data_IF_984658146449
#
_entry.id   IF_984658146449
#
_cell.length_a   1.000
_cell.length_b   1.000
_cell.length_c   1.000
_cell.angle_alpha   90.00
_cell.angle_beta   90.00
_cell.angle_gamma   90.00
#
_symmetry.space_group_name_H-M   'P 1'
#
loop_
_entity.id
_entity.type
_entity.pdbx_description
1 polymer ?
#
# COMPACT_ATOMS: atom_id res chain seq x y z
N UNK A 1 -25.47 2.37 7.90
CA UNK A 1 -23.98 2.10 8.07
C UNK A 1 -23.82 2.87 6.14
N UNK A 2 -22.95 4.07 6.23
CA UNK A 2 -23.23 4.66 4.73
C UNK A 2 -21.74 4.81 4.46
N UNK A 3 -21.17 3.65 3.94
CA UNK A 3 -19.72 3.24 3.82
C UNK A 3 -19.35 3.98 2.45
N UNK A 4 -20.34 4.30 1.90
CA UNK A 4 -20.18 5.27 0.23
C UNK A 4 -19.93 6.18 0.95
N UNK A 5 -20.29 6.99 1.86
CA UNK A 5 -19.69 8.48 1.72
C UNK A 5 -18.75 8.95 2.15
N UNK A 6 -17.68 8.08 2.91
CA UNK A 6 -16.31 8.32 3.24
C UNK A 6 -15.51 8.00 2.79
N UNK A 7 -15.90 7.26 1.46
CA UNK A 7 -14.63 6.79 0.44
C UNK A 7 -14.79 8.06 -0.66
N UNK A 8 -16.13 8.95 -0.95
CA UNK A 8 -15.89 9.60 -1.65
C UNK A 8 -14.63 10.63 -1.47
N UNK A 9 -14.99 11.29 -0.17
CA UNK A 9 -14.15 12.39 0.29
C UNK A 9 -12.07 12.06 0.61
N UNK A 10 -11.78 10.82 0.53
CA UNK A 10 -10.36 10.39 0.04
C UNK A 10 -10.05 10.63 -1.09
N UNK A 11 -10.30 10.59 -2.08
CA UNK A 11 -10.23 11.15 -3.63
C UNK A 11 -10.24 9.23 -3.94
N UNK A 12 -11.05 9.31 -4.80
CA UNK A 12 -10.90 7.85 -5.85
C UNK A 12 -9.36 7.20 -6.09
N UNK A 13 -9.00 7.71 -6.21
CA UNK A 13 -6.92 7.58 -6.53
C UNK A 13 -6.93 6.99 -5.80
N UNK A 14 -6.86 7.35 -4.02
CA UNK A 14 -6.16 7.23 -2.88
C UNK A 14 -6.96 5.55 -2.25
N UNK A 15 -8.25 5.34 -2.78
CA UNK A 15 -9.07 4.42 -2.42
C UNK A 15 -8.97 3.00 -3.22
N UNK A 16 -8.60 3.71 -4.26
CA UNK A 16 -7.83 2.24 -5.50
C UNK A 16 -6.52 2.07 -4.98
N UNK A 17 -5.68 2.81 -4.79
CA UNK A 17 -4.20 2.24 -4.34
C UNK A 17 -4.14 1.52 -3.09
N UNK A 18 -4.86 1.89 -1.77
CA UNK A 18 -5.34 1.06 -0.53
C UNK A 18 -5.62 0.03 -1.07
N UNK A 19 -6.69 -0.05 -1.64
CA UNK A 19 -7.20 -1.46 -2.00
C UNK A 19 -6.36 -2.12 -2.83
N UNK A 20 -5.63 -1.93 -3.95
CA UNK A 20 -4.39 -3.02 -5.07
C UNK A 20 -3.36 -2.79 -3.45
N UNK A 21 -2.86 -1.90 -2.79
CA UNK A 21 -2.16 -3.07 -1.55
C UNK A 21 -2.66 -3.69 -0.37
N UNK A 22 -3.93 -3.88 -0.52
CA UNK A 22 -4.62 -4.64 0.60
C UNK A 22 -4.61 -6.06 -0.36
N UNK A 23 -4.74 -6.00 -1.78
CA UNK A 23 -5.34 -7.25 -2.05
C UNK A 23 -3.37 -7.71 -2.50
N UNK A 24 -2.40 -7.16 -2.76
CA UNK A 24 -0.57 -7.44 -3.01
C UNK A 24 -0.69 -7.96 -1.22
N UNK A 25 -1.35 -8.42 -0.27
CA UNK A 25 -0.38 -8.71 1.30
C UNK A 25 -0.80 -10.41 0.76
N UNK A 26 -1.89 -11.09 0.26
CA UNK A 26 -2.27 -12.72 0.13
C UNK A 26 -1.55 -13.62 -1.17
N UNK A 27 -0.79 -12.27 -2.27
CA UNK A 27 0.23 -12.42 -3.20
C UNK A 27 1.45 -12.96 -2.78
N UNK A 28 1.75 -12.91 -1.89
CA UNK A 28 3.04 -13.28 -1.43
C UNK A 28 2.89 -15.17 -1.26
N UNK A 29 1.93 -15.82 -0.83
CA UNK A 29 1.87 -16.71 -0.95
C UNK A 29 1.87 -17.91 -2.35
N UNK A 30 1.29 -16.98 -3.54
CA UNK A 30 1.81 -17.11 -4.94
C UNK A 30 3.48 -16.82 -5.34
N UNK A 31 3.88 -16.01 -4.85
CA UNK A 31 5.51 -15.38 -4.80
C UNK A 31 6.34 -16.65 -5.31
N UNK A 32 5.87 -17.83 -4.20
CA UNK A 32 7.08 -18.97 -4.02
C UNK A 32 6.52 -19.58 -5.62
N UNK A 33 5.54 -19.59 -6.17
CA UNK A 33 5.49 -20.54 -7.64
C UNK A 33 6.78 -20.96 -8.34
N UNK A 34 6.79 -22.24 -8.96
CA UNK A 34 8.15 -22.31 -9.80
C UNK A 34 8.25 -21.25 -11.14
N UNK A 35 9.12 -20.90 -11.65
CA UNK A 35 9.00 -19.82 -12.26
C UNK A 35 9.24 -20.71 -14.07
N UNK A 36 7.49 -21.23 -14.22
CA UNK A 36 7.84 -21.33 -15.26
C UNK A 36 6.50 -21.53 -16.34
N UNK A 37 6.50 -20.76 -17.08
CA UNK A 37 4.62 -20.56 -17.69
C UNK A 37 4.49 -18.58 -16.88
N UNK A 38 3.14 -19.53 -16.55
CA UNK A 38 2.69 -17.97 -15.82
C UNK A 38 3.06 -17.94 -14.62
N UNK A 39 4.51 -18.85 -13.63
CA UNK A 39 4.62 -18.49 -12.72
C UNK A 39 5.66 -17.54 -12.61
N UNK A 40 6.00 -17.16 -13.53
CA UNK A 40 7.12 -16.05 -13.83
C UNK A 40 6.58 -14.30 -13.13
N UNK A 41 5.31 -14.17 -13.08
CA UNK A 41 4.59 -12.92 -12.76
C UNK A 41 4.35 -13.20 -11.36
N UNK A 42 4.20 -13.95 -11.04
CA UNK A 42 4.06 -13.69 -9.08
C UNK A 42 5.59 -14.32 -8.29
N UNK A 43 6.03 -14.86 -9.53
CA UNK A 43 8.22 -14.62 -8.85
C UNK A 43 8.77 -13.88 -9.24
N UNK A 44 8.63 -12.84 -9.67
CA UNK A 44 9.38 -11.72 -10.08
C UNK A 44 8.56 -10.23 -10.31
N UNK A 45 7.39 -10.46 -11.11
CA UNK A 45 6.59 -8.96 -11.06
C UNK A 45 5.76 -8.67 -9.83
N UNK A 46 5.11 -9.35 -9.47
CA UNK A 46 4.48 -9.28 -8.04
C UNK A 46 6.01 -8.82 -6.58
N UNK A 47 6.91 -8.84 -6.39
CA UNK A 47 7.71 -8.69 -5.71
C UNK A 47 8.12 -6.99 -6.07
N UNK A 48 8.33 -6.75 -7.20
CA UNK A 48 8.26 -5.81 -7.72
C UNK A 48 7.35 -3.93 -7.54
N UNK A 49 6.06 -5.08 -8.12
CA UNK A 49 4.57 -3.90 -7.76
C UNK A 49 4.91 -3.64 -6.50
N UNK A 50 4.68 -4.81 -5.21
CA UNK A 50 4.80 -4.17 -3.57
C UNK A 50 5.82 -3.64 -3.30
N UNK A 51 7.43 -3.13 -3.70
CA UNK A 51 7.81 -1.87 -3.70
C UNK A 51 8.10 -0.95 -4.69
N UNK A 52 7.05 -0.87 -5.42
CA UNK A 52 6.44 0.46 -6.31
C UNK A 52 5.30 0.48 -4.90
N UNK A 53 4.59 -0.02 -4.82
CA UNK A 53 2.99 0.63 -4.13
C UNK A 53 3.62 0.68 -2.41
N UNK A 54 4.83 0.41 -1.95
CA UNK A 54 5.21 0.86 -0.55
C UNK A 54 5.77 2.47 -0.95
N UNK A 55 6.88 2.42 -1.67
CA UNK A 55 7.27 4.01 -1.98
C UNK A 55 5.46 4.99 -2.59
N UNK A 56 4.89 4.45 -3.76
CA UNK A 56 3.53 5.10 -3.55
C UNK A 56 2.87 5.91 -2.69
N UNK A 57 2.37 4.83 -1.88
CA UNK A 57 2.07 4.90 -0.36
C UNK A 57 2.66 5.94 0.38
N UNK A 58 3.97 6.06 0.76
CA UNK A 58 5.21 7.44 1.09
C UNK A 58 4.44 8.27 0.40
N UNK A 59 4.84 8.12 -0.73
CA UNK A 59 4.80 9.89 -1.87
C UNK A 59 3.33 10.64 -1.54
N UNK A 60 2.22 9.25 -1.62
CA UNK A 60 0.93 9.64 -1.25
C UNK A 60 0.84 10.34 0.11
N UNK A 61 1.19 9.69 1.12
CA UNK A 61 1.25 10.01 2.32
C UNK A 61 1.91 11.50 2.49
N UNK A 62 3.24 11.80 1.95
CA UNK A 62 4.03 12.93 1.69
C UNK A 62 3.07 14.25 1.18
N UNK A 63 2.73 13.67 0.34
CA UNK A 63 1.56 15.04 -0.74
C UNK A 63 0.60 15.12 0.39
N UNK A 64 0.25 14.50 1.30
CA UNK A 64 -0.83 14.53 2.08
C UNK A 64 -0.83 15.45 3.43
N UNK A 65 0.50 15.26 3.46
CA UNK A 65 1.16 16.01 4.87
C UNK A 65 1.36 17.24 3.94
N UNK A 66 2.06 17.73 2.78
CA UNK A 66 1.94 19.10 1.99
C UNK A 66 0.98 19.91 2.49
N UNK A 67 -0.19 19.19 1.91
CA UNK A 67 -1.44 19.79 1.84
C UNK A 67 -2.09 20.40 3.41
N UNK A 68 -1.82 19.30 4.23
CA UNK A 68 -1.98 19.64 5.30
C UNK A 68 -1.40 21.02 5.94
N UNK A 69 -0.04 21.64 5.46
CA UNK A 69 0.54 22.38 5.43
C UNK A 69 -0.51 24.22 5.99
N UNK A 70 -0.84 23.93 4.15
CA UNK A 70 -1.89 24.90 4.08
C UNK A 70 -3.81 25.29 4.48
N UNK A 71 -3.85 24.12 5.15
CA UNK A 71 -5.48 24.14 5.47
C UNK A 71 -5.68 24.19 7.51
N UNK A 72 -6.96 25.61 7.34
CA UNK A 72 -7.26 25.33 8.68
C UNK A 72 -8.04 24.11 9.73
N UNK A 73 -8.05 24.42 11.10
CA UNK A 73 -7.79 23.66 12.10
C UNK A 73 -8.88 21.99 12.10
N UNK A 74 -9.91 22.22 11.47
CA UNK A 74 -10.90 21.35 11.06
C UNK A 74 -10.59 20.48 10.12
N UNK A 75 -10.11 20.52 9.26
CA UNK A 75 -9.67 19.59 8.37
C UNK A 75 -8.49 18.85 8.90
N UNK A 76 -7.32 19.01 9.80
CA UNK A 76 -6.37 18.21 10.62
C UNK A 76 -6.42 17.36 11.23
N UNK A 77 -7.56 16.55 12.10
CA UNK A 77 -7.85 15.40 12.36
C UNK A 77 -7.95 14.12 11.56
N UNK A 78 -9.06 14.57 10.29
CA UNK A 78 -9.46 14.17 9.46
C UNK A 78 -7.86 13.50 8.29
N UNK A 79 -7.27 14.31 8.11
CA UNK A 79 -5.69 14.46 7.51
C UNK A 79 -4.92 12.96 8.18
N UNK A 80 -4.40 13.46 9.38
CA UNK A 80 -3.93 12.62 10.23
C UNK A 80 -4.07 11.07 10.18
N UNK A 81 -5.71 10.76 10.03
CA UNK A 81 -6.46 9.63 10.12
C UNK A 81 -5.87 8.74 8.59
N UNK A 82 -5.94 9.44 7.66
CA UNK A 82 -5.36 9.50 5.84
C UNK A 82 -4.41 8.57 6.01
N UNK A 83 -3.23 9.52 6.75
CA UNK A 83 -1.80 9.72 6.95
C UNK A 83 -1.76 8.29 7.72
N UNK A 84 -2.08 8.26 8.75
CA UNK A 84 -1.95 6.71 9.18
C UNK A 84 -2.35 5.58 8.61
N UNK A 85 -3.82 5.90 7.90
CA UNK A 85 -3.74 4.86 7.42
C UNK A 85 -2.76 4.37 5.84
N UNK A 86 -2.26 5.12 5.25
CA UNK A 86 -1.40 4.77 4.12
C UNK A 86 -0.10 4.46 4.42
N UNK A 87 0.40 4.77 6.09
CA UNK A 87 1.89 4.24 6.56
C UNK A 87 1.21 3.08 7.60
N UNK A 88 0.12 2.69 7.94
CA UNK A 88 -0.35 1.16 8.50
C UNK A 88 -0.26 0.21 7.49
N UNK A 89 -1.01 0.69 5.84
CA UNK A 89 -0.72 -0.51 4.93
C UNK A 89 0.48 -0.45 4.70
N UNK A 90 1.37 0.72 4.27
CA UNK A 90 2.45 0.38 4.15
C UNK A 90 3.73 -0.44 4.92
N UNK A 91 3.23 0.04 6.52
CA UNK A 91 3.78 -1.40 7.25
C UNK A 91 3.31 -2.62 7.00
N UNK A 92 2.13 -2.63 7.15
CA UNK A 92 1.56 -3.74 7.10
C UNK A 92 2.07 -4.82 5.37
N UNK A 93 2.16 -3.98 4.64
CA UNK A 93 3.02 -4.36 3.03
C UNK A 93 4.24 -4.70 3.33
N UNK A 94 5.04 -4.29 4.21
CA UNK A 94 6.49 -4.69 4.76
C UNK A 94 6.63 -5.74 4.88
N UNK A 95 5.52 -5.61 6.34
CA UNK A 95 5.82 -6.51 7.38
C UNK A 95 5.54 -8.35 6.57
N UNK A 96 4.26 -8.17 5.56
CA UNK A 96 3.91 -9.25 4.99
C UNK A 96 4.88 -9.88 4.06
N UNK A 97 5.78 -8.94 2.93
CA UNK A 97 6.63 -9.35 2.78
C UNK A 97 7.91 -9.40 2.93
N UNK A 98 8.68 -9.06 4.57
CA UNK A 98 9.57 -9.16 4.79
C UNK A 98 9.77 -10.61 4.89
N UNK A 99 9.30 -11.68 5.47
CA UNK A 99 9.04 -12.81 5.42
C UNK A 99 9.85 -13.32 4.50
N UNK A 100 9.14 -13.00 3.39
CA UNK A 100 9.66 -13.92 1.63
C UNK A 100 11.12 -12.95 1.47
N UNK A 101 10.97 -11.84 1.53
CA UNK A 101 12.55 -11.14 1.44
C UNK A 101 13.26 -11.83 2.19
N UNK A 102 13.66 -12.27 3.51
CA UNK A 102 14.55 -12.57 4.66
C UNK A 102 14.88 -13.98 4.18
N UNK A 103 14.13 -14.88 3.33
CA UNK A 103 13.87 -16.24 2.51
C UNK A 103 15.23 -16.47 1.36
N UNK A 104 14.62 -15.43 0.41
CA UNK A 104 15.73 -14.72 -0.19
C UNK A 104 17.03 -14.26 -0.52
N UNK A 105 16.57 -13.47 0.53
CA UNK A 105 18.13 -12.61 1.04
C UNK A 105 19.07 -13.05 2.14
N UNK A 106 18.92 -14.54 2.45
CA UNK A 106 19.21 -15.35 3.31
C UNK A 106 20.59 -15.68 2.59
N UNK A 107 21.21 -15.54 1.54
CA UNK A 107 22.26 -15.88 0.82
C UNK A 107 23.37 -15.50 1.50
#
# INVERSE_FOLDING_TARGET
MDTTGFLTKIGPLRVVLLALAVICYPLVLLADMEPVGIGVIPAYVVPALVVILFFVLLLDALMNRVFMVEQGDEVRSRNRLRMRADLLVAAGLVLSWLSWFREIGAL
#
